data_IF_209681929967
#
_entry.id   IF_209681929967
#
_cell.length_a   1.000
_cell.length_b   1.000
_cell.length_c   1.000
_cell.angle_alpha   90.00
_cell.angle_beta   90.00
_cell.angle_gamma   90.00
#
_symmetry.space_group_name_H-M   'P 1'
#
loop_
_entity.id
_entity.type
_entity.pdbx_description
1 polymer ?
#
# COMPACT_ATOMS: atom_id res chain seq x y z
N UNK A 1 15.20 5.06 -48.98
CA UNK A 1 14.86 6.38 -47.73
C UNK A 1 14.05 5.00 -46.38
N UNK A 2 14.95 4.16 -45.94
CA UNK A 2 14.09 3.23 -45.49
C UNK A 2 14.27 3.39 -43.68
N UNK A 3 12.91 4.11 -42.87
CA UNK A 3 12.51 4.29 -41.72
C UNK A 3 12.89 2.84 -40.86
N UNK A 4 13.92 3.05 -39.99
CA UNK A 4 13.86 1.51 -39.36
C UNK A 4 12.60 1.80 -37.66
N UNK A 5 12.31 1.59 -37.70
CA UNK A 5 11.69 1.25 -36.43
C UNK A 5 12.25 0.69 -35.70
N UNK A 6 13.15 0.84 -34.74
CA UNK A 6 13.85 0.37 -33.48
C UNK A 6 13.14 0.09 -32.28
N UNK A 7 12.19 -1.19 -32.55
CA UNK A 7 11.70 -1.83 -31.35
C UNK A 7 12.91 -2.20 -30.34
N UNK A 8 13.03 -1.29 -29.16
CA UNK A 8 13.44 -1.26 -28.26
C UNK A 8 12.83 -2.53 -26.98
N UNK A 9 13.39 -3.51 -27.35
CA UNK A 9 13.28 -4.65 -26.86
C UNK A 9 13.69 -4.65 -25.30
N UNK A 10 13.15 -4.07 -24.46
CA UNK A 10 13.91 -3.95 -23.06
C UNK A 10 13.87 -5.36 -22.29
N UNK A 11 14.40 -6.23 -22.21
CA UNK A 11 15.23 -7.40 -21.23
C UNK A 11 14.78 -6.72 -20.07
N UNK A 12 13.89 -7.29 -19.46
CA UNK A 12 13.25 -6.62 -17.99
C UNK A 12 13.51 -8.37 -17.43
N UNK A 13 14.60 -8.73 -16.75
CA UNK A 13 14.48 -9.73 -15.64
C UNK A 13 14.05 -8.83 -14.14
N UNK A 14 12.88 -9.35 -13.12
CA UNK A 14 12.15 -8.64 -12.36
C UNK A 14 13.05 -8.34 -11.10
N UNK A 15 12.67 -7.21 -10.52
CA UNK A 15 11.23 -7.57 -9.41
C UNK A 15 10.20 -6.82 -10.01
N UNK A 16 8.77 -7.09 -9.93
CA UNK A 16 7.71 -6.61 -9.72
C UNK A 16 6.48 -5.66 -8.31
N UNK A 17 5.94 -4.71 -8.51
CA UNK A 17 5.45 -4.30 -7.26
C UNK A 17 4.62 -3.91 -7.41
N UNK A 18 3.81 -3.25 -6.05
CA UNK A 18 2.71 -2.79 -5.70
C UNK A 18 2.45 -1.89 -4.15
N UNK A 19 1.63 -1.16 -3.61
CA UNK A 19 2.01 -0.30 -2.72
C UNK A 19 0.73 -0.09 -1.47
N UNK A 20 1.60 0.59 -0.09
CA UNK A 20 0.43 -0.04 0.66
C UNK A 20 -0.76 1.61 0.84
N UNK A 21 -0.78 2.20 0.07
CA UNK A 21 -1.60 3.42 -0.49
C UNK A 21 -3.20 2.73 -1.03
N UNK A 22 -2.87 1.09 -1.67
CA UNK A 22 -3.85 0.50 -2.28
C UNK A 22 -4.78 0.28 -1.02
N UNK A 23 -4.66 -0.29 0.15
CA UNK A 23 -5.30 -0.77 1.26
C UNK A 23 -6.41 0.51 1.81
N UNK A 24 -4.98 1.77 1.87
CA UNK A 24 -6.36 2.92 2.74
C UNK A 24 -6.89 3.86 1.51
N UNK A 25 -5.96 3.96 0.71
CA UNK A 25 -6.05 5.19 -0.66
C UNK A 25 -5.54 6.24 -0.52
N UNK A 26 -5.19 6.71 -2.03
CA UNK A 26 -4.48 8.27 -1.75
C UNK A 26 -4.80 9.37 -1.69
N UNK A 27 -4.39 10.22 -0.74
CA UNK A 27 -5.33 11.66 -0.66
C UNK A 27 -6.49 11.58 -0.24
N UNK A 28 -7.36 12.42 -0.13
CA UNK A 28 -8.58 12.69 0.22
C UNK A 28 -9.54 12.29 -0.53
N UNK A 29 -9.88 12.70 -1.89
CA UNK A 29 -10.35 12.33 -3.11
C UNK A 29 -10.44 10.70 -3.71
N UNK A 30 -9.59 9.92 -3.29
CA UNK A 30 -9.83 8.67 -3.95
C UNK A 30 -10.69 8.29 -2.91
N UNK A 31 -10.36 8.34 -1.25
CA UNK A 31 -11.04 7.37 -0.71
C UNK A 31 -12.55 7.66 -0.83
N UNK A 32 -12.83 9.04 -0.94
CA UNK A 32 -14.27 9.60 -1.24
C UNK A 32 -14.94 9.01 -2.16
N UNK A 33 -13.87 8.44 -3.22
CA UNK A 33 -14.61 7.87 -4.55
C UNK A 33 -14.74 6.02 -4.40
N UNK A 34 -14.36 5.12 -3.37
CA UNK A 34 -14.49 4.47 -3.32
C UNK A 34 -13.02 3.78 -3.75
N UNK A 35 -11.72 4.66 -3.83
CA UNK A 35 -10.82 4.23 -4.64
C UNK A 35 -10.88 4.06 -6.51
N UNK A 36 -11.75 4.49 -6.87
CA UNK A 36 -11.87 3.92 -8.10
C UNK A 36 -11.28 5.42 -9.23
N UNK A 37 -10.15 5.05 -9.20
CA UNK A 37 -8.78 6.05 -9.81
C UNK A 37 -8.43 6.26 -10.79
N UNK A 38 -8.39 4.59 -11.35
CA UNK A 38 -7.69 4.20 -12.93
C UNK A 38 -8.01 4.95 -14.44
N UNK A 39 -9.07 5.43 -13.97
CA UNK A 39 -9.93 6.33 -15.11
C UNK A 39 -10.06 7.61 -14.67
N UNK A 40 -9.68 8.02 -13.62
CA UNK A 40 -9.96 9.56 -12.88
C UNK A 40 -9.21 10.49 -13.87
N UNK A 41 -9.49 12.00 -14.02
CA UNK A 41 -8.96 12.80 -14.09
C UNK A 41 -8.11 13.74 -13.22
N UNK A 42 -7.72 12.62 -11.84
CA UNK A 42 -7.32 13.48 -11.11
C UNK A 42 -5.69 13.41 -10.62
N UNK A 43 -5.03 14.80 -11.23
CA UNK A 43 -3.75 14.86 -11.50
C UNK A 43 -2.50 14.65 -10.87
N UNK A 44 -2.75 14.86 -9.49
CA UNK A 44 -2.04 15.12 -8.33
C UNK A 44 -1.35 13.81 -7.41
N UNK A 45 -2.56 12.94 -7.85
CA UNK A 45 -2.62 11.45 -7.55
C UNK A 45 -2.31 10.12 -8.92
N UNK A 46 -2.00 11.30 -10.27
CA UNK A 46 -2.26 10.21 -11.04
C UNK A 46 -0.64 9.15 -11.11
N UNK A 47 0.36 9.43 -10.55
CA UNK A 47 1.42 8.60 -10.58
C UNK A 47 1.09 7.09 -9.15
N UNK A 48 0.15 7.48 -8.62
CA UNK A 48 -0.43 6.57 -8.06
C UNK A 48 -1.85 5.82 -8.71
N UNK A 49 -2.38 6.60 -8.95
CA UNK A 49 -3.85 6.04 -9.53
C UNK A 49 -3.62 5.45 -10.99
N UNK A 50 -3.65 6.19 -12.16
CA UNK A 50 -2.73 5.95 -13.31
C UNK A 50 -1.90 7.35 -13.89
N UNK A 51 -0.53 7.09 -14.13
CA UNK A 51 0.52 7.66 -14.64
C UNK A 51 0.50 8.26 -15.91
N UNK A 52 -0.21 7.53 -16.61
CA UNK A 52 -0.73 8.23 -18.34
C UNK A 52 -1.61 9.80 -17.72
N UNK A 53 -1.98 9.58 -16.51
CA UNK A 53 -3.06 10.95 -16.68
C UNK A 53 -2.48 12.30 -16.36
N UNK A 54 -1.18 11.82 -16.22
CA UNK A 54 -0.60 13.53 -16.00
C UNK A 54 0.13 13.78 -17.40
N UNK A 55 0.51 13.26 -17.73
CA UNK A 55 0.27 13.79 -19.71
C UNK A 55 -0.68 14.39 -20.27
N UNK A 56 -1.94 14.60 -19.77
CA UNK A 56 -2.98 15.33 -20.23
C UNK A 56 -3.20 16.66 -19.66
N UNK A 57 -2.47 16.50 -18.31
CA UNK A 57 -2.20 18.05 -17.58
C UNK A 57 -1.23 19.12 -18.40
N UNK A 58 -1.86 20.06 -18.62
CA UNK A 58 -1.23 21.78 -18.96
C UNK A 58 -0.34 22.07 -18.28
N UNK A 59 -0.51 22.35 -16.93
CA UNK A 59 -0.06 23.13 -15.90
C UNK A 59 0.39 22.11 -14.92
N UNK A 60 1.89 22.66 -14.17
CA UNK A 60 2.24 22.19 -13.28
C UNK A 60 1.30 21.86 -11.97
N UNK A 61 1.30 21.23 -11.19
CA UNK A 61 0.18 20.60 -10.29
C UNK A 61 0.98 19.77 -8.97
N UNK A 62 0.54 20.54 -7.18
CA UNK A 62 1.20 19.70 -6.57
C UNK A 62 0.03 19.92 -5.58
N UNK A 63 0.65 18.75 -4.61
CA UNK A 63 -0.42 18.61 -3.70
C UNK A 63 0.20 17.95 -2.74
N UNK A 64 -0.45 18.44 -1.28
CA UNK A 64 0.23 17.77 -0.04
C UNK A 64 -1.17 17.23 0.94
N UNK A 65 -1.22 16.28 1.38
CA UNK A 65 -2.10 16.16 2.44
C UNK A 65 -1.75 15.22 3.74
N UNK A 66 -2.44 14.75 4.72
CA UNK A 66 -2.77 13.91 5.56
C UNK A 66 -3.38 13.25 5.90
N UNK A 67 -3.58 12.00 6.03
CA UNK A 67 -4.36 10.53 6.61
C UNK A 67 -4.74 10.14 7.75
N UNK A 68 -5.71 9.89 8.90
CA UNK A 68 -5.51 9.09 9.55
C UNK A 68 -6.33 8.37 9.75
N UNK A 69 -5.90 7.00 9.90
CA UNK A 69 -6.78 5.74 10.20
C UNK A 69 -7.07 5.13 11.22
N UNK A 70 -7.85 4.92 12.03
CA UNK A 70 -8.34 4.32 13.24
C UNK A 70 -8.73 2.80 12.84
N UNK A 71 -7.80 1.76 13.62
CA UNK A 71 -8.03 0.38 13.33
C UNK A 71 -8.45 -0.07 14.61
N UNK A 72 -10.03 -0.59 14.59
CA UNK A 72 -10.37 -0.91 15.92
C UNK A 72 -10.88 -2.86 14.79
N UNK A 73 -10.15 -3.43 14.96
CA UNK A 73 -10.26 -5.25 14.82
C UNK A 73 -10.46 -5.55 15.87
N UNK A 74 -11.10 -6.63 15.61
CA UNK A 74 -12.04 -7.41 16.80
C UNK A 74 -11.52 -8.85 16.39
N UNK A 75 -11.17 -9.62 17.63
CA UNK A 75 -10.74 -11.36 18.08
C UNK A 75 -11.50 -11.81 18.68
N UNK A 76 -12.56 -12.36 18.82
CA UNK A 76 -13.35 -13.30 19.78
C UNK A 76 -14.20 -11.94 20.84
N UNK A 77 -14.78 -10.94 20.33
CA UNK A 77 -15.38 -10.09 20.42
C UNK A 77 -14.27 -8.91 21.22
N UNK A 78 -13.35 -9.00 21.22
CA UNK A 78 -12.11 -7.81 22.00
C UNK A 78 -11.12 -7.33 20.87
N UNK A 79 -10.60 -6.29 20.94
CA UNK A 79 -10.18 -5.32 20.61
C UNK A 79 -8.65 -5.38 20.35
N UNK A 80 -7.96 -6.00 18.86
CA UNK A 80 -6.49 -6.54 19.33
C UNK A 80 -5.40 -5.59 19.26
N UNK A 81 -6.00 -4.24 19.30
CA UNK A 81 -5.09 -2.73 20.05
C UNK A 81 -4.04 -2.77 18.81
N UNK A 82 -4.22 -2.92 17.47
CA UNK A 82 -3.42 -3.08 16.24
C UNK A 82 -3.18 -1.19 16.50
N UNK A 83 -2.12 -0.72 15.82
CA UNK A 83 -1.88 0.81 16.06
C UNK A 83 -3.05 1.53 14.66
N UNK A 84 -3.18 2.34 14.89
CA UNK A 84 -3.68 3.22 14.14
C UNK A 84 -2.79 3.94 12.73
N UNK A 85 -3.02 4.28 11.89
CA UNK A 85 -2.19 4.38 10.33
C UNK A 85 -2.35 5.94 10.00
N UNK A 86 -1.74 6.87 10.06
CA UNK A 86 -1.82 7.98 9.47
C UNK A 86 -0.19 8.57 9.15
N UNK A 87 -0.35 9.62 8.53
CA UNK A 87 1.20 10.05 7.82
C UNK A 87 0.76 10.99 6.83
N UNK A 88 1.54 11.90 6.22
CA UNK A 88 1.73 12.63 5.20
C UNK A 88 1.76 12.51 3.57
N UNK A 89 0.79 12.74 2.50
CA UNK A 89 1.15 12.48 1.09
C UNK A 89 1.30 13.46 0.35
N UNK A 90 2.19 13.42 -0.25
CA UNK A 90 2.59 14.12 -0.92
C UNK A 90 2.73 13.80 -2.91
N UNK A 91 1.83 14.70 -3.46
CA UNK A 91 1.72 14.39 -5.04
C UNK A 91 1.73 15.56 -6.19
N UNK A 92 2.41 15.21 -7.17
CA UNK A 92 3.07 16.26 -8.03
C UNK A 92 2.72 16.00 -9.65
N UNK A 93 2.87 16.43 -10.45
CA UNK A 93 2.81 16.27 -11.98
C UNK A 93 3.33 17.59 -12.71
N UNK A 94 4.06 17.39 -13.43
CA UNK A 94 5.19 18.24 -14.44
C UNK A 94 4.86 17.79 -15.45
N UNK A 95 4.16 18.64 -16.71
CA UNK A 95 4.20 18.49 -17.66
C UNK A 95 5.24 19.26 -18.18
N UNK A 96 5.89 18.58 -19.36
CA UNK A 96 7.06 18.85 -19.97
C UNK A 96 6.85 18.78 -21.47
N UNK A 97 6.49 20.17 -22.43
CA UNK A 97 5.90 20.63 -23.41
C UNK A 97 7.29 20.38 -24.76
N UNK A 98 6.91 19.49 -25.51
CA UNK A 98 7.38 18.87 -26.98
C UNK A 98 6.71 19.21 -28.08
N UNK A 99 7.32 19.27 -29.26
CA UNK A 99 6.41 20.27 -30.31
C UNK A 99 5.20 18.90 -30.76
N UNK A 100 5.28 18.22 -30.46
CA UNK A 100 4.37 16.70 -31.29
C UNK A 100 4.35 16.11 -30.05
N UNK A 101 4.56 15.45 -29.27
CA UNK A 101 4.02 14.66 -28.13
C UNK A 101 4.08 15.75 -26.31
N UNK A 102 3.26 14.93 -25.19
CA UNK A 102 3.75 15.37 -24.62
C UNK A 102 4.35 14.87 -23.28
N UNK A 103 5.48 14.72 -22.88
CA UNK A 103 5.74 14.15 -21.45
C UNK A 103 5.42 14.76 -20.45
N UNK A 104 5.80 13.61 -19.26
CA UNK A 104 4.92 14.50 -18.00
C UNK A 104 5.85 13.49 -16.96
N UNK A 105 6.03 14.10 -16.28
CA UNK A 105 6.90 13.33 -14.73
C UNK A 105 5.68 13.34 -14.00
N UNK A 106 4.91 12.55 -12.82
CA UNK A 106 4.70 12.53 -11.64
C UNK A 106 4.86 11.48 -10.87
N UNK A 107 4.72 11.88 -9.59
CA UNK A 107 5.02 11.51 -8.30
C UNK A 107 3.85 11.25 -7.21
N UNK A 108 3.69 10.65 -6.37
CA UNK A 108 2.87 10.10 -5.26
C UNK A 108 3.96 9.72 -4.28
N UNK A 109 3.58 10.46 -3.07
CA UNK A 109 4.36 9.62 -1.75
C UNK A 109 3.75 9.71 -1.02
N UNK A 110 3.61 8.60 0.50
CA UNK A 110 2.99 8.67 1.58
C UNK A 110 4.35 8.44 2.76
N UNK A 111 3.92 9.08 3.69
CA UNK A 111 5.27 8.75 4.86
C UNK A 111 4.34 8.45 6.01
N UNK A 112 4.45 7.77 6.66
CA UNK A 112 3.95 7.55 8.35
C UNK A 112 4.94 8.20 8.94
N UNK A 113 4.16 8.97 9.49
CA UNK A 113 4.53 9.82 11.26
C UNK A 113 5.36 9.26 11.78
N UNK A 114 4.93 8.11 12.63
CA UNK A 114 5.23 7.26 13.48
C UNK A 114 6.41 6.04 13.27
N UNK A 115 6.62 5.72 12.29
CA UNK A 115 7.69 4.77 11.49
C UNK A 115 7.49 4.77 10.06
N UNK A 116 9.17 4.92 9.60
CA UNK A 116 9.42 4.23 8.25
C UNK A 116 8.84 3.53 7.93
N UNK A 117 9.35 2.26 8.69
CA UNK A 117 7.82 0.93 8.83
C UNK A 117 8.29 0.24 9.46
N UNK A 118 7.22 0.04 9.76
CA UNK A 118 6.61 -1.15 10.88
C UNK A 118 6.98 -2.45 10.28
N UNK A 119 7.79 -3.56 10.96
CA UNK A 119 8.47 -5.26 11.52
C UNK A 119 7.59 -5.45 12.29
N UNK A 120 6.89 -6.43 12.94
CA UNK A 120 6.67 -6.64 13.77
C UNK A 120 6.31 -8.67 13.42
N UNK A 121 7.22 -9.38 13.61
CA UNK A 121 7.34 -10.66 13.90
C UNK A 121 6.23 -11.32 14.50
N UNK A 122 5.10 -11.96 14.54
CA UNK A 122 4.11 -12.91 15.07
C UNK A 122 4.39 -14.03 14.31
N UNK A 123 4.36 -15.45 15.16
CA UNK A 123 4.61 -17.06 15.07
C UNK A 123 3.24 -16.68 14.11
N UNK A 124 3.07 -18.31 13.01
CA UNK A 124 2.10 -18.17 11.72
C UNK A 124 0.73 -18.67 12.26
N UNK A 125 1.43 -19.36 13.95
CA UNK A 125 -0.06 -20.23 14.95
C UNK A 125 -0.36 -19.16 15.50
N UNK A 126 -0.32 -18.20 15.48
CA UNK A 126 -0.78 -17.06 16.53
C UNK A 126 -1.74 -16.10 15.53
N UNK A 127 -3.46 -16.16 15.90
CA UNK A 127 -4.10 -15.41 15.36
C UNK A 127 -3.89 -13.71 14.95
N UNK A 128 -3.30 -13.30 13.68
CA UNK A 128 -3.50 -11.92 13.53
C UNK A 128 -4.11 -11.68 12.35
N UNK A 129 -4.18 -10.17 12.15
CA UNK A 129 -4.76 -9.54 11.23
C UNK A 129 -3.40 -8.89 9.78
N UNK A 130 -3.01 -10.24 9.17
CA UNK A 130 -2.29 -10.55 8.43
C UNK A 130 -1.85 -9.29 7.47
N UNK A 131 -3.39 -8.96 7.29
CA UNK A 131 -3.16 -7.44 6.40
C UNK A 131 -3.28 -6.13 6.92
N UNK A 132 -2.91 -5.99 7.86
CA UNK A 132 -3.34 -4.58 8.78
C UNK A 132 -2.53 -4.11 10.00
N UNK A 133 -1.14 -5.58 10.18
CA UNK A 133 -0.48 -5.67 11.47
C UNK A 133 1.12 -4.26 11.05
N UNK A 134 1.23 -4.72 9.75
CA UNK A 134 2.58 -4.56 9.06
C UNK A 134 2.42 -3.00 8.05
N UNK A 135 1.45 -3.74 7.09
CA UNK A 135 1.09 -2.95 5.90
C UNK A 135 0.83 -1.69 5.61
N UNK A 136 -0.44 -1.50 6.57
CA UNK A 136 -0.47 0.13 6.99
C UNK A 136 0.76 1.02 7.14
N UNK A 137 1.84 0.57 7.26
CA UNK A 137 2.78 1.51 8.53
C UNK A 137 3.92 1.24 7.46
N UNK A 138 3.92 1.66 6.54
CA UNK A 138 5.29 1.76 5.65
C UNK A 138 5.10 3.01 4.54
N UNK A 139 6.78 3.57 4.24
CA UNK A 139 6.78 4.55 3.08
C UNK A 139 6.61 4.04 1.57
N UNK A 140 5.87 4.97 1.00
CA UNK A 140 5.07 4.31 -0.36
C UNK A 140 6.22 5.65 -1.51
N UNK A 141 6.39 5.90 -2.44
CA UNK A 141 6.68 6.31 -3.42
C UNK A 141 6.58 5.65 -4.44
N UNK A 142 6.07 6.49 -5.33
CA UNK A 142 5.55 6.12 -6.88
C UNK A 142 6.06 7.17 -8.17
N UNK A 143 7.13 7.44 -8.83
CA UNK A 143 7.74 8.14 -9.60
C UNK A 143 7.51 7.80 -11.32
N UNK A 144 7.06 8.22 -11.71
CA UNK A 144 6.57 7.89 -13.34
C UNK A 144 7.06 8.69 -14.08
N UNK A 145 6.84 8.21 -15.16
CA UNK A 145 7.06 9.25 -16.67
C UNK A 145 5.34 8.62 -17.67
N UNK A 146 4.94 9.69 -18.13
CA UNK A 146 3.75 9.51 -19.23
C UNK A 146 4.21 10.17 -20.15
N UNK A 147 3.25 9.72 -21.82
CA UNK A 147 3.43 10.84 -22.94
C UNK A 147 1.81 10.43 -23.08
N UNK A 148 1.44 12.09 -24.05
CA UNK A 148 0.76 11.69 -24.28
C UNK A 148 0.85 11.47 -26.20
N UNK A 149 -0.21 10.31 -27.00
CA UNK A 149 0.03 10.28 -28.10
C UNK A 149 -1.50 10.82 -28.60
N UNK A 150 -1.17 11.98 -29.38
CA UNK A 150 -2.93 12.59 -29.84
C UNK A 150 -3.51 12.94 -28.94
N UNK A 151 -4.82 13.39 -29.26
CA UNK A 151 -5.75 13.70 -28.19
C UNK A 151 -6.42 12.36 -27.53
N UNK A 152 -6.26 11.19 -27.97
CA UNK A 152 -7.28 10.22 -27.14
C UNK A 152 -6.46 9.09 -26.08
N UNK A 153 -4.86 9.35 -26.58
CA UNK A 153 -4.45 7.99 -25.71
C UNK A 153 -3.72 9.04 -25.28
N UNK A 154 -3.05 8.07 -23.67
CA UNK A 154 -2.09 8.59 -22.89
C UNK A 154 -1.08 7.17 -22.35
N UNK A 155 0.06 7.21 -22.31
CA UNK A 155 0.57 5.32 -21.82
C UNK A 155 1.64 6.17 -20.56
N UNK A 156 1.56 5.92 -19.81
CA UNK A 156 2.55 6.14 -18.33
C UNK A 156 3.10 4.70 -17.50
N UNK A 157 4.35 4.51 -16.97
CA UNK A 157 5.39 3.68 -16.84
C UNK A 157 6.27 4.43 -16.20
N UNK A 158 6.26 3.58 -14.55
CA UNK A 158 7.27 4.28 -13.86
C UNK A 158 7.64 3.56 -12.42
N UNK A 159 8.05 3.62 -11.14
CA UNK A 159 8.23 2.68 -10.10
C UNK A 159 7.14 2.84 -8.92
N UNK A 160 6.77 1.75 -8.48
CA UNK A 160 6.71 1.82 -6.91
C UNK A 160 7.40 1.57 -5.96
N UNK A 161 8.09 2.24 -5.27
CA UNK A 161 8.82 1.94 -3.98
C UNK A 161 8.55 1.47 -2.73
N UNK A 162 8.97 0.79 -2.23
CA UNK A 162 8.99 0.38 -0.91
C UNK A 162 10.33 0.71 -0.39
N UNK A 163 10.52 1.93 0.62
CA UNK A 163 11.69 2.40 1.47
C UNK A 163 11.05 1.20 2.39
N UNK A 164 12.09 0.24 2.32
CA UNK A 164 12.09 -0.93 3.17
C UNK A 164 13.41 -0.58 4.33
N UNK A 165 12.60 -1.75 5.54
CA UNK A 165 13.55 -1.51 7.22
C UNK A 165 14.18 -2.72 6.64
N UNK A 166 15.60 -3.02 6.61
CA UNK A 166 15.75 -4.69 6.54
C UNK A 166 17.37 -4.85 7.78
N UNK A 167 16.73 -4.94 8.78
CA UNK A 167 17.38 -5.15 10.19
C UNK A 167 18.41 -6.35 10.17
N UNK A 168 19.95 -6.22 9.39
CA UNK A 168 20.84 -6.86 9.28
C UNK A 168 21.66 -7.46 11.02
N UNK A 169 20.56 -8.39 11.70
CA UNK A 169 21.54 -8.82 12.66
C UNK A 169 21.27 -8.25 13.87
N UNK A 170 20.59 -8.83 15.05
CA UNK A 170 20.25 -8.19 16.48
C UNK A 170 21.45 -8.95 16.85
N UNK A 171 22.59 -8.17 17.83
CA UNK A 171 23.54 -8.84 18.56
C UNK A 171 22.83 -9.06 19.88
N UNK A 172 22.49 -9.95 20.54
CA UNK A 172 21.83 -10.07 21.80
C UNK A 172 22.18 -10.96 22.72
N UNK A 173 23.27 -9.91 23.60
CA UNK A 173 24.09 -10.54 24.58
C UNK A 173 23.74 -10.42 26.05
N UNK A 174 23.32 -12.05 26.58
CA UNK A 174 22.69 -12.33 28.31
C UNK A 174 23.34 -12.41 28.84
N UNK A 175 23.99 -11.72 29.65
CA UNK A 175 25.40 -12.31 30.50
C UNK A 175 24.86 -11.84 32.65
N UNK A 176 25.72 -12.40 33.08
CA UNK A 176 25.77 -11.99 34.64
C UNK A 176 27.01 -11.28 34.90
N UNK A 177 27.10 -10.00 35.08
CA UNK A 177 28.73 -9.60 35.43
C UNK A 177 27.96 -8.75 36.68
N UNK A 178 28.71 -8.73 37.86
CA UNK A 178 28.92 -8.69 39.33
C UNK A 178 27.34 -9.00 40.12
N UNK A 179 27.08 -10.24 38.84
CA UNK A 179 25.76 -10.44 39.98
C UNK A 179 24.33 -9.95 39.57
N UNK A 180 24.36 -9.32 38.57
CA UNK A 180 23.53 -8.55 38.00
C UNK A 180 23.19 -8.87 36.61
N UNK A 181 21.87 -8.95 36.21
CA UNK A 181 21.66 -9.97 34.22
C UNK A 181 22.27 -8.13 33.87
N UNK A 182 22.74 -8.29 32.80
CA UNK A 182 23.13 -7.74 31.84
C UNK A 182 22.39 -8.26 30.35
N UNK A 183 21.47 -7.65 29.78
CA UNK A 183 21.27 -7.61 28.30
C UNK A 183 21.61 -6.57 27.14
N UNK A 184 22.35 -6.71 26.50
CA UNK A 184 22.49 -5.63 25.84
C UNK A 184 22.43 -6.39 23.88
N UNK A 185 21.45 -5.57 23.27
CA UNK A 185 20.89 -5.88 22.38
C UNK A 185 21.51 -4.51 20.88
N UNK A 186 22.22 -4.87 19.90
CA UNK A 186 22.68 -3.86 18.73
C UNK A 186 21.90 -4.59 17.54
N UNK A 187 21.39 -3.67 17.41
CA UNK A 187 20.47 -4.43 16.12
C UNK A 187 21.21 -3.41 14.59
N UNK A 188 21.57 -3.52 13.99
CA UNK A 188 21.99 -2.87 12.47
C UNK A 188 20.86 -3.33 11.34
N UNK A 189 20.97 -1.80 11.14
CA UNK A 189 19.44 -2.04 10.08
C UNK A 189 19.75 -1.49 8.65
N UNK A 190 19.73 -2.24 7.60
CA UNK A 190 20.01 -1.59 6.58
C UNK A 190 18.66 -1.28 5.94
N UNK A 191 18.70 0.06 5.36
CA UNK A 191 17.20 0.25 4.41
C UNK A 191 17.31 0.48 2.95
N UNK A 192 17.63 -1.35 2.57
CA UNK A 192 17.54 -1.45 1.16
C UNK A 192 15.90 -1.21 0.33
N UNK A 193 16.28 -0.57 -0.96
CA UNK A 193 14.86 0.24 -1.86
C UNK A 193 14.10 -0.94 -2.56
N UNK A 194 12.92 -1.28 -2.32
CA UNK A 194 12.62 -2.27 -2.81
C UNK A 194 11.50 -1.50 -4.31
N UNK A 195 11.39 -2.16 -5.09
CA UNK A 195 11.18 -1.20 -6.26
C UNK A 195 10.58 -2.12 -7.66
N UNK A 196 9.50 -1.53 -8.29
CA UNK A 196 8.81 -2.22 -9.22
C UNK A 196 8.36 -1.69 -10.12
N UNK A 197 7.47 -2.49 -11.06
CA UNK A 197 6.95 -1.87 -12.36
C UNK A 197 5.90 -1.00 -12.69
N UNK A 198 5.42 -0.03 -12.58
CA UNK A 198 4.06 0.31 -12.93
C UNK A 198 3.69 0.89 -14.38
N UNK A 199 2.96 0.31 -15.00
CA UNK A 199 2.35 0.55 -16.33
C UNK A 199 0.99 1.08 -16.31
N UNK A 200 0.32 1.78 -17.48
CA UNK A 200 -1.00 2.47 -17.62
C UNK A 200 -1.19 3.30 -18.86
N UNK A 201 -2.36 3.02 -19.04
CA UNK A 201 -2.76 3.67 -20.49
C UNK A 201 -4.19 4.39 -19.82
N UNK A 202 -4.45 5.38 -20.68
CA UNK A 202 -5.55 5.69 -20.27
C UNK A 202 -6.17 6.15 -21.95
N UNK A 203 -7.09 5.95 -22.12
CA UNK A 203 -7.90 6.52 -23.72
C UNK A 203 -9.33 7.30 -22.96
N UNK A 204 -9.31 8.23 -24.11
CA UNK A 204 -10.59 9.46 -24.04
C UNK A 204 -10.95 9.51 -25.40
N UNK A 205 -11.81 8.52 -25.78
CA UNK A 205 -12.35 8.56 -26.89
C UNK A 205 -13.27 9.91 -27.27
N UNK A 206 -13.48 10.41 -26.13
CA UNK A 206 -14.27 11.69 -25.74
C UNK A 206 -13.98 12.64 -24.58
N UNK A 207 -14.59 13.95 -24.58
CA UNK A 207 -14.24 14.74 -23.58
C UNK A 207 -14.89 14.28 -22.29
N UNK A 208 -15.81 13.94 -22.18
CA UNK A 208 -16.83 13.02 -21.21
C UNK A 208 -16.44 11.53 -21.25
N UNK A 209 -15.47 11.08 -21.34
CA UNK A 209 -15.41 9.04 -21.25
C UNK A 209 -14.47 9.13 -21.50
N UNK A 210 -13.67 8.72 -20.45
CA UNK A 210 -12.58 7.79 -20.11
C UNK A 210 -12.39 6.27 -20.33
N UNK A 211 -11.49 5.79 -20.19
CA UNK A 211 -11.13 4.38 -20.22
C UNK A 211 -9.60 4.13 -19.68
N UNK A 212 -9.69 3.49 -18.63
CA UNK A 212 -8.24 3.90 -18.14
C UNK A 212 -7.69 2.20 -17.83
N UNK A 213 -6.29 1.44 -17.72
CA UNK A 213 -5.86 0.44 -17.11
C UNK A 213 -4.97 0.82 -16.47
N UNK A 214 -4.53 -0.51 -15.77
CA UNK A 214 -2.88 -0.23 -14.87
C UNK A 214 -2.72 -1.34 -14.40
N UNK A 215 -1.28 -1.77 -14.55
CA UNK A 215 -0.63 -2.87 -13.83
C UNK A 215 0.57 -2.41 -13.46
N UNK A 216 0.84 -2.85 -11.97
CA UNK A 216 1.26 -2.79 -10.80
C UNK A 216 1.95 -4.10 -10.08
N UNK A 217 2.85 -4.29 -10.01
CA UNK A 217 3.32 -5.66 -9.76
C UNK A 217 3.84 -6.17 -8.86
N UNK A 218 4.21 -6.81 -8.14
CA UNK A 218 4.28 -7.31 -6.63
C UNK A 218 5.37 -6.96 -5.51
N UNK A 219 5.19 -6.21 -4.78
CA UNK A 219 6.88 -6.24 -3.56
C UNK A 219 6.31 -6.70 -2.30
N UNK A 220 7.35 -7.08 -2.08
CA UNK A 220 7.64 -8.10 -0.51
C UNK A 220 9.07 -7.78 -0.01
N UNK A 221 8.93 -7.72 1.26
CA UNK A 221 10.20 -7.97 2.09
C UNK A 221 10.41 -9.19 2.55
N UNK A 222 12.00 -9.64 1.97
CA UNK A 222 12.47 -10.78 2.24
C UNK A 222 13.07 -10.51 3.66
N UNK A 223 12.63 -11.21 4.89
CA UNK A 223 13.18 -11.03 6.19
C UNK A 223 14.65 -12.05 6.33
N UNK A 224 15.69 -11.89 6.46
CA UNK A 224 16.69 -12.53 6.62
C UNK A 224 17.05 -12.14 7.84
N UNK A 225 16.73 -12.59 9.45
CA UNK A 225 17.79 -12.07 10.82
C UNK A 225 18.40 -13.57 11.27
N UNK A 226 19.85 -13.08 11.55
CA UNK A 226 20.70 -14.19 12.06
C UNK A 226 20.92 -13.79 13.52
N UNK A 227 20.60 -14.06 14.92
CA UNK A 227 20.70 -13.83 15.97
C UNK A 227 21.65 -14.56 16.75
N UNK A 228 22.95 -14.23 17.14
CA UNK A 228 24.08 -14.89 18.33
C UNK A 228 23.61 -14.09 19.29
N UNK A 229 22.50 -15.47 20.23
CA UNK A 229 22.76 -15.48 21.51
C UNK A 229 23.56 -15.94 22.17
N UNK A 230 24.56 -15.46 23.12
CA UNK A 230 25.54 -15.78 24.06
C UNK A 230 24.78 -16.00 25.45
N UNK A 231 24.81 -17.27 26.09
CA UNK A 231 24.34 -17.75 27.43
C UNK A 231 25.77 -17.75 28.06
N UNK A 232 26.14 -17.33 29.09
CA UNK A 232 27.01 -17.63 30.34
C UNK A 232 26.58 -17.39 31.66
N UNK A 233 25.86 -18.46 32.04
CA UNK A 233 25.47 -18.51 33.72
C UNK A 233 27.00 -19.59 34.72
N UNK A 234 27.74 -18.10 35.33
CA UNK A 234 28.56 -18.52 35.93
C UNK A 234 28.06 -19.34 37.37
N UNK A 235 29.11 -20.25 37.41
CA UNK A 235 28.94 -21.33 38.55
C UNK A 235 28.03 -22.41 37.97
N UNK A 236 27.43 -22.72 36.53
CA UNK A 236 27.39 -23.89 36.16
C UNK A 236 28.03 -24.41 34.74
N UNK A 237 27.60 -25.78 34.69
CA UNK A 237 28.25 -26.17 33.29
C UNK A 237 26.86 -25.57 32.07
N UNK A 238 26.21 -24.70 31.93
CA UNK A 238 24.98 -23.86 31.18
C UNK A 238 25.67 -23.14 30.82
N UNK A 239 26.81 -22.95 29.45
CA UNK A 239 26.57 -22.12 28.70
C UNK A 239 27.23 -22.34 27.46
N UNK A 240 27.30 -21.62 26.37
CA UNK A 240 27.05 -21.41 24.43
C UNK A 240 26.75 -20.58 24.14
N UNK A 241 27.34 -20.32 22.98
CA UNK A 241 26.26 -19.98 21.86
C UNK A 241 24.72 -20.21 20.79
N UNK A 242 24.08 -19.44 20.85
CA UNK A 242 23.03 -20.03 19.94
C UNK A 242 23.04 -19.08 19.23
N UNK A 243 23.03 -19.54 17.66
CA UNK A 243 22.44 -18.71 16.38
C UNK A 243 20.83 -19.11 16.12
N UNK A 244 20.09 -17.51 16.33
CA UNK A 244 18.63 -17.96 16.12
C UNK A 244 18.31 -17.24 14.51
N UNK A 245 18.39 -18.33 13.65
CA UNK A 245 17.95 -17.85 11.94
C UNK A 245 16.82 -17.97 11.96
N UNK A 246 16.16 -16.36 11.14
CA UNK A 246 14.51 -16.36 10.79
C UNK A 246 14.54 -15.51 9.47
N UNK A 247 13.55 -16.08 9.29
CA UNK A 247 13.60 -16.34 7.23
C UNK A 247 12.33 -16.16 7.26
N UNK A 248 11.49 -14.92 6.43
CA UNK A 248 10.63 -14.81 6.05
C UNK A 248 9.83 -13.65 5.41
N UNK A 249 9.05 -13.82 5.00
CA UNK A 249 8.23 -12.68 3.64
C UNK A 249 7.51 -11.79 4.77
N UNK A 250 7.19 -10.54 4.51
CA UNK A 250 6.11 -9.22 5.25
C UNK A 250 6.23 -8.40 3.97
N UNK A 251 5.15 -7.43 4.57
CA UNK A 251 4.95 -6.15 3.46
C UNK A 251 4.89 -6.47 2.08
N UNK A 252 4.16 -8.19 2.33
CA UNK A 252 3.64 -8.42 0.69
C UNK A 252 2.45 -7.45 0.16
N UNK A 253 2.97 -6.97 -0.91
CA UNK A 253 1.66 -6.38 -1.75
C UNK A 253 2.25 -7.26 -3.59
N UNK A 254 0.33 -7.57 -3.43
CA UNK A 254 0.09 -8.37 -4.55
C UNK A 254 0.66 -7.77 -6.07
N UNK A 255 0.80 -8.43 -7.02
CA UNK A 255 0.91 -8.16 -8.26
C UNK A 255 -0.82 -7.42 -8.66
N UNK A 256 -1.16 -6.56 -9.20
CA UNK A 256 -2.15 -6.08 -10.06
C UNK A 256 -2.61 -5.56 -11.21
N UNK A 257 -3.63 -5.82 -11.79
CA UNK A 257 -4.22 -5.26 -12.74
C UNK A 257 -5.55 -4.89 -12.16
N UNK A 258 -5.71 -3.47 -13.01
CA UNK A 258 -7.02 -2.41 -12.58
C UNK A 258 -7.60 -1.88 -13.99
N UNK A 259 -8.87 -1.74 -14.09
CA UNK A 259 -9.47 -1.68 -15.72
C UNK A 259 -11.06 -0.54 -15.06
N UNK A 260 -10.82 0.57 -15.61
CA UNK A 260 -11.93 1.30 -15.48
C UNK A 260 -12.48 2.23 -16.40
N UNK A 261 -13.71 2.49 -16.01
CA UNK A 261 -14.28 3.95 -16.98
C UNK A 261 -14.45 5.40 -16.06
N UNK A 262 -15.10 6.56 -16.50
CA UNK A 262 -15.21 7.61 -16.15
C UNK A 262 -15.71 8.41 -17.20
N UNK A 263 -17.09 8.26 -16.74
CA UNK A 263 -18.34 9.20 -17.65
C UNK A 263 -18.71 10.42 -16.96
N UNK A 264 -18.46 11.63 -17.28
CA UNK A 264 -18.73 12.85 -17.04
C UNK A 264 -17.57 13.51 -17.22
N UNK A 265 -17.69 15.40 -16.77
CA UNK A 265 -19.04 15.71 -16.42
C UNK A 265 -20.13 15.55 -17.57
N UNK A 266 -21.57 15.11 -16.83
CA UNK A 266 -23.09 15.51 -17.15
C UNK A 266 -23.69 16.09 -16.53
N UNK A 267 -24.38 17.52 -16.77
CA UNK A 267 -24.75 18.36 -15.73
C UNK A 267 -24.05 18.02 -14.74
N UNK A 268 -22.52 18.42 -14.66
CA UNK A 268 -21.84 18.53 -13.09
C UNK A 268 -21.56 17.15 -12.21
N UNK A 269 -22.84 15.61 -13.13
CA UNK A 269 -21.87 14.55 -12.40
C UNK A 269 -20.95 13.81 -13.30
N UNK A 270 -20.04 13.06 -12.03
CA UNK A 270 -19.11 11.92 -12.92
C UNK A 270 -19.48 10.93 -12.28
N UNK A 271 -19.53 9.53 -12.78
CA UNK A 271 -19.46 8.60 -12.81
C UNK A 271 -18.08 7.76 -12.83
N UNK A 272 -17.71 7.06 -12.24
CA UNK A 272 -16.43 6.42 -12.11
C UNK A 272 -16.46 4.89 -11.56
N UNK A 273 -15.51 4.06 -12.02
CA UNK A 273 -16.29 2.69 -12.00
C UNK A 273 -14.50 1.69 -12.22
N UNK A 274 -14.21 1.03 -11.43
CA UNK A 274 -13.01 0.14 -11.67
C UNK A 274 -13.12 -1.16 -11.10
N UNK A 275 -12.43 -2.11 -11.95
CA UNK A 275 -12.03 -3.34 -11.19
C UNK A 275 -11.10 -3.59 -10.76
N UNK A 276 -10.55 -4.13 -9.95
CA UNK A 276 -8.97 -4.47 -9.75
C UNK A 276 -8.50 -6.34 -9.32
N UNK A 277 -8.18 -6.74 -10.32
CA UNK A 277 -7.54 -8.20 -9.76
C UNK A 277 -5.94 -7.95 -9.00
N UNK A 278 -6.22 -8.88 -7.83
CA UNK A 278 -4.66 -9.15 -7.26
C UNK A 278 -4.53 -10.45 -7.11
N UNK A 279 -3.02 -10.42 -7.44
CA UNK A 279 -2.67 -11.70 -7.32
C UNK A 279 -1.99 -12.40 -6.34
N UNK A 280 -2.58 -12.51 -5.51
CA UNK A 280 -2.46 -12.93 -4.15
C UNK A 280 -1.91 -14.63 -4.33
N UNK A 281 -2.82 -15.30 -4.51
CA UNK A 281 -1.41 -16.80 -5.01
C UNK A 281 -0.27 -16.81 -4.68
N UNK A 282 0.70 -15.69 -5.31
CA UNK A 282 2.11 -15.59 -5.32
C UNK A 282 2.53 -15.77 -3.85
N UNK A 283 1.64 -15.22 -3.27
CA UNK A 283 2.31 -14.78 -1.89
C UNK A 283 2.56 -16.29 -0.95
N UNK A 284 3.83 -16.55 -0.86
CA UNK A 284 4.10 -17.96 -0.12
C UNK A 284 3.25 -17.79 1.14
N UNK A 285 5.11 -18.08 2.33
CA UNK A 285 4.66 -18.23 3.47
C UNK A 285 5.14 -16.91 4.09
N UNK A 286 4.20 -16.60 4.59
CA UNK A 286 4.07 -14.75 5.36
C UNK A 286 4.63 -14.86 6.85
N UNK A 287 4.86 -16.31 7.34
CA UNK A 287 5.58 -16.68 8.38
C UNK A 287 6.83 -16.16 8.82
N UNK A 288 7.22 -15.62 9.70
CA UNK A 288 8.91 -15.89 10.41
C UNK A 288 9.03 -17.50 10.08
N UNK A 289 10.20 -17.71 9.23
CA UNK A 289 10.27 -19.49 9.82
C UNK A 289 11.76 -18.93 10.49
N UNK A 290 11.74 -19.60 12.17
CA UNK A 290 12.69 -19.95 12.76
C UNK A 290 13.45 -21.01 12.89
N UNK A 291 14.59 -20.63 12.53
CA UNK A 291 15.61 -22.00 12.30
C UNK A 291 16.48 -21.53 13.88
N UNK A 292 16.57 -22.27 14.71
CA UNK A 292 17.02 -22.23 16.10
C UNK A 292 18.11 -23.39 15.98
N UNK A 293 19.72 -23.00 16.16
CA UNK A 293 20.49 -24.10 16.13
C UNK A 293 21.17 -23.87 17.64
N UNK A 294 21.27 -24.09 18.41
CA UNK A 294 21.05 -24.49 19.87
C UNK A 294 22.64 -24.82 20.19
N UNK A 295 23.78 -24.52 20.42
CA UNK A 295 24.84 -25.15 20.98
C UNK A 295 25.21 -25.09 22.35
N UNK A 296 23.66 -25.49 23.15
CA UNK A 296 24.26 -25.19 24.89
C UNK A 296 24.33 -26.41 25.37
N UNK A 297 25.35 -27.38 24.91
CA UNK A 297 25.44 -28.56 25.89
C UNK A 297 24.26 -29.71 25.80
N UNK A 298 23.25 -29.19 25.57
CA UNK A 298 21.72 -30.22 24.83
C UNK A 298 21.87 -30.81 23.84
N UNK A 299 21.39 -31.91 23.76
CA UNK A 299 21.32 -32.65 22.48
C UNK A 299 19.70 -32.99 22.62
N UNK A 300 18.74 -32.69 21.18
CA UNK A 300 19.62 -32.25 19.87
C UNK A 300 19.51 -30.70 19.55
N UNK A 301 20.56 -29.97 19.24
CA UNK A 301 20.70 -28.62 19.37
C UNK A 301 20.27 -28.38 18.31
N UNK A 302 19.31 -28.77 17.46
CA UNK A 302 18.51 -27.70 16.33
C UNK A 302 16.76 -27.95 16.65
N UNK A 303 16.03 -27.47 16.42
CA UNK A 303 14.89 -27.19 15.95
C UNK A 303 14.37 -25.78 15.24
N UNK A 304 13.86 -26.84 14.35
CA UNK A 304 13.70 -26.06 12.72
C UNK A 304 11.58 -25.89 13.06
N UNK A 305 11.18 -24.76 13.18
CA UNK A 305 9.57 -24.65 12.77
C UNK A 305 9.10 -24.46 11.48
N UNK A 306 8.82 -25.11 10.83
CA UNK A 306 8.06 -24.38 9.47
C UNK A 306 7.06 -24.90 9.10
N UNK A 307 6.46 -23.88 8.92
CA UNK A 307 5.08 -23.92 8.77
C UNK A 307 4.29 -24.06 6.91
N UNK A 308 3.41 -24.35 7.42
CA UNK A 308 2.62 -24.55 5.33
C UNK A 308 2.09 -23.31 5.34
N UNK A 309 2.74 -22.94 3.59
CA UNK A 309 1.92 -22.42 2.83
C UNK A 309 0.47 -22.37 3.03
N UNK A 310 -0.55 -21.36 3.43
CA UNK A 310 -2.02 -21.25 3.57
C UNK A 310 -2.63 -21.29 1.90
N UNK A 311 -2.14 -21.32 1.28
CA UNK A 311 -3.00 -21.29 -0.24
C UNK A 311 -4.00 -19.88 -0.30
N UNK A 312 -2.90 -18.95 -0.47
CA UNK A 312 -3.73 -17.74 -0.56
C UNK A 312 -4.42 -17.87 -2.37
N UNK A 313 -5.36 -17.11 -2.03
CA UNK A 313 -6.49 -17.18 -3.55
C UNK A 313 -6.48 -15.50 -3.90
N UNK A 314 -6.38 -15.43 -5.32
CA UNK A 314 -6.35 -14.07 -5.81
C UNK A 314 -7.82 -13.43 -6.00
N UNK A 315 -7.72 -12.00 -5.59
CA UNK A 315 -9.27 -11.29 -5.48
C UNK A 315 -9.72 -10.30 -6.80
N UNK A 316 -11.04 -10.49 -6.86
CA UNK A 316 -11.70 -9.29 -7.77
C UNK A 316 -12.18 -7.88 -6.91
N UNK A 317 -11.49 -6.73 -6.92
CA UNK A 317 -12.21 -5.74 -6.22
C UNK A 317 -12.58 -4.82 -6.88
N UNK A 318 -14.63 -4.81 -6.49
CA UNK A 318 -14.97 -3.97 -7.74
C UNK A 318 -15.26 -2.81 -6.86
N UNK A 319 -14.91 -1.84 -7.34
CA UNK A 319 -14.96 0.15 -6.87
C UNK A 319 -15.96 0.83 -7.98
N UNK A 320 -17.10 1.38 -6.78
CA UNK A 320 -17.23 2.36 -7.65
C UNK A 320 -17.32 3.81 -7.10
N UNK A 321 -17.96 5.19 -8.04
CA UNK A 321 -17.62 6.84 -6.79
C UNK A 321 -18.56 7.49 -8.47
N UNK A 322 -18.68 8.28 -7.26
CA UNK A 322 -19.70 9.23 -7.89
C UNK A 322 -19.22 11.24 -7.70
N UNK A 323 -19.24 11.85 -8.27
CA UNK A 323 -18.76 13.24 -7.96
C UNK A 323 -20.38 14.30 -8.64
N UNK A 324 -20.04 14.92 -7.49
CA UNK A 324 -21.14 16.13 -8.14
C UNK A 324 -20.19 17.49 -8.19
N UNK A 325 -19.98 18.35 -9.27
CA UNK A 325 -19.81 19.45 -8.97
C UNK A 325 -20.50 20.67 -9.11
N UNK A 326 -20.39 21.77 -8.05
CA UNK A 326 -21.38 22.59 -8.01
C UNK A 326 -20.98 23.87 -8.26
N UNK A 327 -21.08 24.70 -9.29
CA UNK A 327 -20.42 26.67 -9.14
C UNK A 327 -21.18 27.11 -7.93
N UNK A 328 -20.74 27.64 -6.89
CA UNK A 328 -21.45 28.17 -5.53
C UNK A 328 -20.72 29.75 -6.02
N UNK A 329 -19.80 30.25 -6.79
CA UNK A 329 -19.22 31.21 -7.19
C UNK A 329 -18.63 31.50 -8.35
N UNK A 330 -18.20 32.99 -9.09
CA UNK A 330 -17.56 33.17 -10.59
C UNK A 330 -16.33 32.47 -10.37
N UNK A 331 -15.29 31.67 -9.79
CA UNK A 331 -14.51 31.16 -9.47
C UNK A 331 -14.21 30.20 -8.80
N UNK A 332 -15.59 29.76 -8.15
CA UNK A 332 -15.67 28.85 -7.14
C UNK A 332 -16.24 27.64 -7.10
N UNK A 333 -16.13 26.64 -7.18
CA UNK A 333 -16.76 25.09 -7.14
C UNK A 333 -16.37 24.28 -5.96
N UNK A 334 -17.89 23.70 -5.61
CA UNK A 334 -17.70 22.44 -4.46
C UNK A 334 -18.04 21.52 -5.25
N UNK A 335 -17.34 20.36 -4.77
CA UNK A 335 -17.22 19.03 -5.51
C UNK A 335 -17.95 18.20 -4.60
N UNK A 336 -19.05 17.62 -4.34
CA UNK A 336 -19.54 16.48 -3.81
C UNK A 336 -19.29 15.43 -3.98
N UNK A 337 -18.78 13.84 -2.96
CA UNK A 337 -18.18 12.44 -3.51
C UNK A 337 -19.03 11.57 -2.67
N UNK A 338 -19.16 10.80 -3.54
CA UNK A 338 -19.42 9.55 -2.32
C UNK A 338 -18.88 7.98 -3.93
N UNK A 339 -19.16 6.76 -2.70
CA UNK A 339 -18.10 6.10 -3.53
C UNK A 339 -18.28 4.92 -2.46
N UNK A 340 -18.27 3.62 -3.05
CA UNK A 340 -18.46 2.26 -2.42
C UNK A 340 -16.79 1.15 -3.55
N UNK A 341 -16.38 0.16 -2.55
CA UNK A 341 -15.58 -0.89 -2.97
C UNK A 341 -16.04 -1.76 -2.22
N UNK A 342 -15.83 -2.89 -3.16
CA UNK A 342 -16.12 -4.49 -2.21
C UNK A 342 -14.38 -5.13 -2.10
N UNK A 343 -13.64 -5.39 -1.27
CA UNK A 343 -12.47 -6.25 -0.92
C UNK A 343 -12.99 -7.33 -0.35
N UNK A 344 -12.61 -8.62 -1.44
CA UNK A 344 -12.58 -10.21 -0.72
C UNK A 344 -11.09 -10.31 -0.02
N UNK A 345 -11.43 -10.86 0.97
CA UNK A 345 -10.22 -11.49 1.50
C UNK A 345 -9.81 -12.51 0.85
N UNK A 346 -8.05 -12.30 0.70
CA UNK A 346 -7.12 -13.25 0.02
C UNK A 346 -6.86 -14.57 0.93
N UNK A 347 -7.03 -14.76 2.04
CA UNK A 347 -6.70 -15.25 3.59
C UNK A 347 -8.20 -16.69 3.46
N UNK A 348 -7.66 -17.55 2.42
CA UNK A 348 -8.42 -18.82 2.65
C UNK A 348 -8.40 -19.49 4.52
N UNK A 349 -9.23 -20.79 4.20
CA UNK A 349 -10.18 -21.11 5.52
C UNK A 349 -8.51 -21.39 6.42
N UNK A 350 -8.27 -21.04 7.70
CA UNK A 350 -7.21 -21.53 8.33
C UNK A 350 -7.38 -22.71 9.40
N UNK A 351 -7.61 -24.39 8.38
CA UNK A 351 -7.84 -24.96 9.34
C UNK A 351 -6.43 -26.05 10.03
N UNK A 352 -5.52 -25.72 9.61
CA UNK A 352 -4.45 -26.25 9.95
C UNK A 352 -3.70 -25.28 10.95
N UNK A 353 -2.36 -25.43 11.20
CA UNK A 353 -1.48 -25.00 12.48
C UNK A 353 -1.11 -23.58 12.84
N UNK A 354 -1.61 -22.98 11.13
CA UNK A 354 -1.49 -21.28 10.48
C UNK A 354 -2.80 -20.51 10.63
N UNK A 355 -2.75 -19.25 11.41
CA UNK A 355 -4.06 -18.48 11.79
C UNK A 355 -4.14 -17.08 11.70
N UNK A 356 -4.07 -16.91 10.39
CA UNK A 356 -4.25 -15.61 9.31
C UNK A 356 -6.15 -15.06 9.37
N UNK A 357 -5.89 -14.02 10.06
CA UNK A 357 -7.14 -13.36 10.29
C UNK A 357 -7.34 -12.54 9.37
N UNK A 358 -8.27 -12.43 8.55
CA UNK A 358 -9.05 -11.27 7.47
C UNK A 358 -10.30 -11.83 7.22
N UNK A 359 -11.57 -10.76 6.72
CA UNK A 359 -12.39 -10.85 5.86
C UNK A 359 -12.84 -9.84 5.21
N UNK A 360 -13.99 -10.55 4.20
CA UNK A 360 -14.15 -9.44 3.17
C UNK A 360 -14.56 -8.06 3.73
N UNK A 361 -14.28 -6.91 3.18
CA UNK A 361 -14.72 -5.81 3.14
C UNK A 361 -15.36 -4.92 2.65
N UNK A 362 -16.85 -4.23 3.12
CA UNK A 362 -17.49 -2.96 2.40
C UNK A 362 -16.77 -2.31 2.88
N UNK A 363 -16.46 -1.12 2.22
CA UNK A 363 -15.79 0.61 2.23
C UNK A 363 -16.45 1.28 1.55
N UNK A 364 -17.30 2.67 2.57
CA UNK A 364 -17.72 3.51 2.20
C UNK A 364 -17.04 5.12 1.86
N UNK A 365 -17.18 5.89 1.30
CA UNK A 365 -16.39 6.66 0.75
C UNK A 365 -17.01 8.10 0.89
N UNK A 366 -16.93 8.93 1.70
CA UNK A 366 -17.77 10.63 1.28
C UNK A 366 -16.80 11.76 1.30
N UNK A 367 -17.04 12.22 0.45
CA UNK A 367 -15.93 14.11 0.88
C UNK A 367 -16.42 14.76 -0.08
N UNK A 368 -15.88 16.01 0.41
CA UNK A 368 -16.14 17.41 0.16
C UNK A 368 -14.67 17.65 -1.08
N UNK A 369 -14.84 18.88 -1.61
CA UNK A 369 -13.82 19.52 -2.66
C UNK A 369 -13.90 21.15 -2.70
N UNK A 370 -13.27 21.59 -2.84
CA UNK A 370 -13.09 23.35 -3.04
C UNK A 370 -12.17 23.66 -4.03
N UNK A 371 -12.50 24.10 -5.06
CA UNK A 371 -10.88 24.66 -6.03
C UNK A 371 -11.98 26.29 -6.01
N UNK A 372 -10.90 26.83 -6.36
CA UNK A 372 -10.79 28.06 -6.25
C UNK A 372 -10.28 28.42 -7.43
N UNK A 373 -10.48 29.01 -8.79
CA UNK A 373 -9.82 29.60 -10.00
C UNK A 373 -9.52 30.72 -10.38
N UNK A 374 -8.37 31.16 -11.22
CA UNK A 374 -7.71 32.41 -11.17
C UNK A 374 -7.19 33.02 -9.75
N UNK A 375 -6.26 32.54 -8.91
CA UNK A 375 -5.81 33.29 -8.01
C UNK A 375 -4.49 34.22 -8.56
N UNK A 376 -4.95 35.39 -9.01
CA UNK A 376 -4.09 35.92 -9.79
C UNK A 376 -3.36 37.12 -9.04
N UNK A 377 -2.72 36.75 -7.93
CA UNK A 377 -1.71 38.05 -7.66
C UNK A 377 -0.59 38.33 -8.80
N UNK A 378 -0.33 39.01 -9.51
CA UNK A 378 0.16 40.03 -9.91
C UNK A 378 1.31 39.57 -11.03
N UNK A 379 1.58 38.38 -10.77
CA UNK A 379 2.81 37.73 -11.51
C UNK A 379 2.96 36.75 -12.27
N UNK A 380 3.91 36.32 -13.05
CA UNK A 380 3.78 35.19 -14.14
C UNK A 380 4.09 34.04 -13.17
N UNK A 381 4.00 33.66 -12.14
CA UNK A 381 4.14 32.59 -11.24
C UNK A 381 3.10 32.35 -10.22
N UNK A 382 1.94 33.18 -10.49
CA UNK A 382 0.63 33.27 -9.42
C UNK A 382 -0.17 31.94 -9.53
N UNK A 383 -0.52 31.35 -8.94
CA UNK A 383 -1.35 30.16 -9.04
C UNK A 383 -2.54 30.13 -10.25
N UNK A 384 -2.60 29.24 -10.73
CA UNK A 384 -4.12 29.41 -11.73
C UNK A 384 -5.50 28.51 -11.25
N UNK A 385 -5.04 27.76 -10.05
CA UNK A 385 -5.82 26.89 -9.54
C UNK A 385 -5.10 26.96 -7.81
N UNK A 386 -6.57 26.78 -7.06
CA UNK A 386 -5.96 26.19 -5.44
C UNK A 386 -6.71 25.26 -5.15
N UNK A 387 -6.58 23.93 -4.16
CA UNK A 387 -7.88 22.85 -4.22
C UNK A 387 -8.08 23.04 -2.40
N UNK A 388 -8.95 22.35 -2.22
CA UNK A 388 -9.29 22.07 -0.94
C UNK A 388 -9.94 20.64 -0.68
N UNK A 389 -9.31 19.64 -0.18
CA UNK A 389 -10.24 18.31 -0.70
C UNK A 389 -10.40 17.82 1.22
N UNK A 390 -11.47 16.91 1.90
CA UNK A 390 -11.29 16.53 2.76
C UNK A 390 -12.37 14.99 2.25
N UNK A 391 -11.81 13.98 2.97
CA UNK A 391 -12.46 12.91 2.79
C UNK A 391 -12.93 11.69 3.62
N UNK A 392 -13.63 11.20 3.91
CA UNK A 392 -14.32 9.62 5.00
C UNK A 392 -14.57 8.93 3.91
N UNK A 393 -13.38 7.99 4.88
CA UNK A 393 -13.70 6.40 4.63
C UNK A 393 -14.33 5.61 5.58
N UNK A 394 -14.94 4.72 5.16
CA UNK A 394 -15.55 3.21 6.41
C UNK A 394 -15.22 2.31 6.15
N UNK A 395 -14.52 1.45 6.58
CA UNK A 395 -14.32 0.08 6.17
C UNK A 395 -15.22 -0.58 7.26
N UNK A 396 -15.93 -1.73 7.19
CA UNK A 396 -16.59 -2.61 7.76
C UNK A 396 -15.96 -4.06 7.35
N UNK A 397 -15.35 -4.89 8.40
CA UNK A 397 -14.96 -6.17 8.14
C UNK A 397 -16.03 -7.20 8.38
N UNK A 398 -16.57 -7.77 7.18
CA UNK A 398 -16.96 -8.80 7.93
C UNK A 398 -16.82 -10.09 8.37
N UNK A 399 -18.10 -10.57 9.44
CA UNK A 399 -17.44 -11.32 10.09
C UNK A 399 -17.45 -12.76 10.19
N UNK A 400 -16.05 -13.24 10.08
CA UNK A 400 -15.71 -14.64 9.42
C UNK A 400 -15.24 -15.06 10.84
N UNK A 401 -15.83 -17.01 10.76
CA UNK A 401 -15.37 -17.58 11.78
C UNK A 401 -14.35 -18.63 11.10
N UNK A 402 -12.96 -18.28 12.07
CA UNK A 402 -11.75 -19.58 11.54
C UNK A 402 -12.42 -20.85 12.45
N UNK A 403 -11.69 -21.88 11.90
CA UNK A 403 -12.61 -23.41 12.32
C UNK A 403 -11.39 -24.29 12.33
N UNK A 404 -10.74 -24.95 13.36
CA UNK A 404 -9.91 -25.95 13.34
C UNK A 404 -9.83 -27.02 13.29
N UNK A 405 -8.88 -27.98 12.49
CA UNK A 405 -9.17 -29.60 12.56
C UNK A 405 -8.99 -29.79 14.24
N UNK A 406 -8.27 -29.18 14.86
CA UNK A 406 -7.62 -29.13 16.24
C UNK A 406 -8.52 -27.70 17.39
N UNK A 407 -9.41 -27.46 18.02
CA UNK A 407 -10.01 -26.33 18.36
C UNK A 407 -9.32 -25.74 19.58
N UNK A 408 -8.15 -26.58 20.42
CA UNK A 408 -7.58 -26.45 21.29
C UNK A 408 -5.88 -26.22 21.09
N UNK A 409 -6.17 -26.38 19.75
CA UNK A 409 -4.05 -26.61 19.26
C UNK A 409 -3.90 -24.83 19.13
N UNK A 410 -2.62 -24.96 18.47
CA UNK A 410 -2.15 -23.50 18.35
C UNK A 410 -2.91 -22.44 17.92
N UNK A 411 -3.40 -21.51 17.96
CA UNK A 411 -4.13 -20.71 17.71
C UNK A 411 -5.61 -20.88 17.29
N UNK A 412 -6.23 -22.04 18.11
CA UNK A 412 -7.31 -22.23 18.28
C UNK A 412 -8.60 -21.64 17.13
N UNK A 413 -9.58 -22.51 17.34
CA UNK A 413 -11.12 -21.52 16.82
C UNK A 413 -11.21 -19.90 17.19
N UNK A 414 -11.88 -18.74 16.21
CA UNK A 414 -11.69 -17.90 16.47
C UNK A 414 -12.39 -16.85 15.45
N UNK A 415 -13.30 -16.21 16.02
CA UNK A 415 -14.06 -15.08 15.18
C UNK A 415 -13.14 -13.88 15.04
N UNK A 416 -13.32 -13.04 13.50
CA UNK A 416 -12.79 -11.75 13.56
C UNK A 416 -13.95 -10.60 12.96
N UNK A 417 -13.62 -9.62 13.19
CA UNK A 417 -14.82 -8.78 12.75
C UNK A 417 -14.00 -7.55 13.07
N UNK A 418 -14.71 -6.43 12.58
CA UNK A 418 -14.25 -4.54 12.84
C UNK A 418 -14.68 -3.69 12.02
N UNK A 419 -14.14 -2.45 12.19
CA UNK A 419 -14.26 -1.27 11.95
C UNK A 419 -13.21 -0.63 11.19
N UNK A 420 -13.08 0.13 10.47
CA UNK A 420 -11.66 1.10 10.50
C UNK A 420 -12.18 2.67 9.77
N UNK A 421 -11.84 3.24 10.33
CA UNK A 421 -12.17 4.75 9.63
C UNK A 421 -11.17 5.83 9.80
N UNK A 422 -11.21 6.16 8.35
CA UNK A 422 -10.55 6.70 7.62
C UNK A 422 -10.32 8.14 7.29
N UNK A 423 -9.80 8.98 8.09
CA UNK A 423 -9.95 10.38 7.68
C UNK A 423 -8.74 11.29 6.80
N UNK A 424 -9.47 12.26 5.77
CA UNK A 424 -8.09 13.13 4.94
C UNK A 424 -8.42 14.22 4.91
N UNK A 425 -7.74 15.07 4.30
CA UNK A 425 -7.42 16.25 3.95
C UNK A 425 -5.83 16.46 3.10
N UNK A 426 -6.12 17.41 1.79
CA UNK A 426 -5.62 17.63 0.93
C UNK A 426 -5.42 18.84 0.43
N UNK A 427 -4.25 19.84 0.60
CA UNK A 427 -4.66 20.80 -0.33
C UNK A 427 -3.83 20.66 -1.94
N UNK A 428 -3.85 21.19 -2.54
CA UNK A 428 -3.19 21.56 -4.13
C UNK A 428 -3.44 22.71 -4.49
N UNK A 429 -2.33 23.23 -5.56
CA UNK A 429 -1.99 24.31 -6.42
C UNK A 429 -1.72 23.75 -7.78
N UNK A 430 -2.29 24.42 -8.75
CA UNK A 430 -2.10 24.29 -10.13
C UNK A 430 -1.76 25.50 -10.47
N UNK A 431 -0.30 25.60 -11.12
CA UNK A 431 0.65 27.01 -11.78
C UNK A 431 0.13 27.36 -13.52
#
# INVERSE_FOLDING_TARGET
>A
MRIGIAILVLGLAAPAGADPIDLLGFGARLPALGNAGVASGDVPSSAFSNPAACARSERLQLALGYSYSAIALRRNGRDQGLPDAHGTSGGACVPIPFPFVRLAFSTAAYIPDQWFARIALQPASQPRFVLWDNRPHRVAFNPTLALRLGRMLAVGGGLTMLADGAGNGIAFRVGIKSGQVIAESALDVELPTRAAPVLAVLFTPRDDVRIGARYSGQLSLDLRLDVLAQVDVPGTPIGGDTLISVRGIDLYTPEQVAGGISIGPLAGWTATTEVVWSNWSRLGQVASDVALLVEIGITPSLIQALFPTPGWHDTFSPRLGVQKSLPVASRATVELRAGYRFEPSPVPDQTGVTSFADGDRHVFGVGSGLRIAGLSAGGAAAPGAWTLDAGLAWHHLVPRATRKVEPAGPGGDFTTDGEVLSASVMTGVEF
#
